data_IF_962931825447
#
_entry.id   IF_962931825447
#
_cell.length_a   1.000
_cell.length_b   1.000
_cell.length_c   1.000
_cell.angle_alpha   90.00
_cell.angle_beta   90.00
_cell.angle_gamma   90.00
#
_symmetry.space_group_name_H-M   'P 1'
#
loop_
_entity.id
_entity.type
_entity.pdbx_description
1 polymer ?
#
# COMPACT_ATOMS: atom_id res chain seq x y z
N UNK A 1 -5.97 2.05 -22.38
CA UNK A 1 -7.12 1.81 -21.74
C UNK A 1 -8.69 2.25 -21.58
N UNK A 2 -8.57 3.56 -22.20
CA UNK A 2 -10.03 3.91 -22.62
C UNK A 2 -10.83 3.90 -23.48
N UNK A 3 -9.73 3.30 -24.57
CA UNK A 3 -10.25 2.96 -26.01
C UNK A 3 -10.99 1.08 -25.88
N UNK A 4 -9.74 0.77 -25.03
CA UNK A 4 -10.08 -1.12 -25.27
C UNK A 4 -10.54 -0.80 -24.01
N UNK A 5 -11.49 -0.76 -22.94
CA UNK A 5 -12.25 -0.36 -22.14
C UNK A 5 -12.01 -1.87 -21.64
N UNK A 6 -10.86 -1.34 -20.84
CA UNK A 6 -9.86 -2.36 -19.75
C UNK A 6 -8.87 -1.84 -19.48
N UNK A 7 -8.65 -1.69 -18.36
CA UNK A 7 -7.09 -1.84 -17.52
C UNK A 7 -7.05 -1.61 -15.99
N UNK A 8 -5.89 -2.07 -15.36
CA UNK A 8 -5.18 -2.15 -14.34
C UNK A 8 -4.48 -0.80 -13.99
N UNK A 9 -4.81 0.45 -13.04
CA UNK A 9 -3.27 0.94 -12.26
C UNK A 9 -3.26 0.81 -11.26
N UNK A 10 -2.29 0.68 -10.75
CA UNK A 10 -1.64 0.26 -9.13
C UNK A 10 -0.66 1.35 -8.98
N UNK A 11 -1.14 2.13 -7.86
CA UNK A 11 -0.49 3.04 -7.13
C UNK A 11 0.32 2.58 -6.10
N UNK A 12 1.65 2.91 -5.95
CA UNK A 12 2.37 2.52 -4.92
C UNK A 12 2.38 4.01 -4.00
N UNK A 13 1.63 3.67 -2.99
CA UNK A 13 1.85 4.50 -1.28
C UNK A 13 2.01 4.19 -0.20
N UNK A 14 2.20 4.37 0.76
CA UNK A 14 3.57 3.70 1.94
C UNK A 14 2.46 3.79 3.39
N UNK A 15 2.84 2.56 4.48
CA UNK A 15 2.03 3.08 5.79
C UNK A 15 2.46 4.31 6.35
N UNK A 16 3.58 5.25 6.11
CA UNK A 16 3.62 6.70 6.40
C UNK A 16 2.38 7.43 6.14
N UNK A 17 1.40 7.26 4.70
CA UNK A 17 0.46 7.81 4.48
C UNK A 17 -0.70 7.72 5.13
N UNK A 18 -1.15 6.82 6.58
CA UNK A 18 -1.69 6.36 7.57
C UNK A 18 -1.11 6.27 8.73
N UNK A 19 -0.11 6.41 9.04
CA UNK A 19 0.49 6.30 10.30
C UNK A 19 0.83 7.47 11.02
N UNK A 20 1.31 8.86 9.52
CA UNK A 20 2.63 9.60 10.10
C UNK A 20 4.39 8.98 10.35
N UNK A 21 4.68 9.85 10.19
CA UNK A 21 6.04 9.50 10.87
C UNK A 21 7.26 10.80 11.17
N UNK A 22 7.75 11.01 11.65
CA UNK A 22 8.15 12.29 12.53
C UNK A 22 9.45 12.46 11.40
N UNK A 23 9.33 13.54 10.98
CA UNK A 23 10.20 14.07 10.42
C UNK A 23 9.83 14.14 8.80
N UNK A 24 8.71 13.61 8.22
CA UNK A 24 7.85 12.98 6.90
C UNK A 24 6.61 13.84 6.67
N UNK A 25 6.44 14.88 6.87
CA UNK A 25 5.38 15.57 6.96
C UNK A 25 4.56 15.68 5.36
N UNK A 26 6.23 15.97 4.69
CA UNK A 26 5.56 16.19 3.08
C UNK A 26 5.33 14.52 2.03
N UNK A 27 6.40 13.84 2.87
CA UNK A 27 6.24 12.46 2.42
C UNK A 27 4.70 11.36 2.79
N UNK A 28 4.65 11.85 3.89
CA UNK A 28 3.05 11.26 4.15
C UNK A 28 2.12 12.09 3.81
N UNK A 29 1.95 13.69 3.20
CA UNK A 29 1.13 14.31 2.80
C UNK A 29 0.92 13.49 1.19
N UNK A 30 1.86 13.35 0.60
CA UNK A 30 1.72 12.90 -0.78
C UNK A 30 1.66 11.62 -1.18
N UNK A 31 1.74 10.89 0.33
CA UNK A 31 1.12 9.74 -0.17
C UNK A 31 0.00 9.21 0.25
N UNK A 32 -0.40 10.05 0.89
CA UNK A 32 -2.09 10.27 1.47
C UNK A 32 -2.70 10.72 0.33
N UNK A 33 -2.10 11.52 -0.37
CA UNK A 33 -2.90 12.16 -1.35
C UNK A 33 -3.17 10.83 -2.37
N UNK A 34 -2.17 10.34 -2.53
CA UNK A 34 -2.29 9.20 -3.57
C UNK A 34 -3.39 8.56 -3.76
N UNK A 35 -3.89 7.95 -2.25
CA UNK A 35 -4.71 7.02 -1.66
C UNK A 35 -6.11 7.77 -2.03
N UNK A 36 -6.70 9.00 -2.01
CA UNK A 36 -7.55 9.87 -2.31
C UNK A 36 -7.75 10.10 -3.95
N UNK A 37 -6.39 10.55 -4.27
CA UNK A 37 -6.47 10.29 -6.25
C UNK A 37 -7.26 9.21 -6.46
N UNK A 38 -6.50 7.91 -5.90
CA UNK A 38 -6.39 6.90 -6.51
C UNK A 38 -8.59 6.35 -6.48
N UNK A 39 -8.88 6.58 -5.16
CA UNK A 39 -10.05 6.33 -5.08
C UNK A 39 -10.93 7.21 -5.94
N UNK A 40 -10.78 8.47 -5.91
CA UNK A 40 -11.94 9.48 -7.07
C UNK A 40 -11.72 8.57 -8.37
N UNK A 41 -10.66 8.62 -8.75
CA UNK A 41 -10.45 7.92 -10.16
C UNK A 41 -11.06 6.45 -10.35
N UNK A 42 -11.07 5.23 -9.05
CA UNK A 42 -11.85 5.02 -9.08
C UNK A 42 -13.23 4.59 -9.57
N UNK A 43 -13.78 5.70 -8.68
CA UNK A 43 -15.28 5.91 -8.45
C UNK A 43 -15.61 6.45 -10.21
N UNK A 44 -14.73 7.20 -10.61
CA UNK A 44 -14.94 7.64 -12.16
C UNK A 44 -14.95 6.62 -13.28
N UNK A 45 -14.03 5.85 -13.16
CA UNK A 45 -13.59 4.93 -14.51
C UNK A 45 -14.33 3.44 -14.03
N UNK A 46 -14.62 2.94 -12.98
CA UNK A 46 -15.23 1.88 -12.62
C UNK A 46 -16.28 1.33 -14.01
N UNK A 47 -16.97 1.86 -14.30
CA UNK A 47 -17.77 1.29 -15.49
C UNK A 47 -16.78 1.69 -16.78
N UNK A 48 -15.65 1.88 -17.03
CA UNK A 48 -14.98 1.34 -18.03
C UNK A 48 -14.16 0.14 -17.67
N UNK A 49 -14.15 -0.46 -17.08
CA UNK A 49 -13.55 -1.76 -16.77
C UNK A 49 -11.49 -1.14 -16.04
N UNK A 50 -11.53 0.09 -16.13
CA UNK A 50 -10.01 0.21 -15.62
C UNK A 50 -10.47 0.29 -13.73
N UNK A 51 -9.84 -0.49 -13.17
CA UNK A 51 -9.12 -0.78 -12.07
C UNK A 51 -8.08 0.18 -11.35
N UNK A 52 -8.14 1.05 -10.72
CA UNK A 52 -7.74 1.66 -10.08
C UNK A 52 -7.11 1.38 -8.66
N UNK A 53 -6.08 0.57 -8.28
CA UNK A 53 -5.87 0.23 -6.60
C UNK A 53 -4.10 0.99 -6.02
N UNK A 54 -4.51 0.91 -4.87
CA UNK A 54 -2.91 1.13 -3.98
C UNK A 54 -2.35 -0.05 -3.48
N UNK A 55 -1.01 0.03 -3.42
CA UNK A 55 -0.61 -0.84 -2.59
C UNK A 55 -0.16 0.01 -1.28
N UNK A 56 0.31 -0.38 0.06
CA UNK A 56 0.53 0.15 0.86
C UNK A 56 1.74 -0.39 1.47
N UNK A 57 2.88 -0.68 1.29
CA UNK A 57 4.26 -1.07 1.72
C UNK A 57 4.47 -0.91 3.59
N UNK A 58 4.73 -1.71 3.95
CA UNK A 58 5.44 -1.00 5.62
C UNK A 58 6.95 -0.73 5.31
N UNK A 59 7.64 -1.48 6.27
CA UNK A 59 9.09 -1.64 5.77
C UNK A 59 9.82 -2.78 5.22
N UNK A 60 10.36 -2.33 4.22
CA UNK A 60 10.92 -3.22 3.33
C UNK A 60 12.34 -3.27 2.96
N UNK A 61 12.94 -4.35 2.88
CA UNK A 61 14.42 -4.54 3.46
C UNK A 61 14.84 -3.79 1.93
N UNK A 62 15.92 -3.09 1.85
CA UNK A 62 16.55 -2.32 0.80
C UNK A 62 18.09 -2.31 0.91
N UNK A 63 18.54 -2.31 -0.04
CA UNK A 63 20.25 -1.72 0.22
C UNK A 63 20.16 -0.58 1.18
N UNK A 64 19.65 0.32 1.07
CA UNK A 64 19.36 1.66 2.23
C UNK A 64 19.04 0.97 4.00
N UNK A 65 18.15 -0.55 3.87
CA UNK A 65 17.80 -0.29 5.24
C UNK A 65 18.87 -1.21 5.34
N UNK A 66 19.65 -2.23 4.90
CA UNK A 66 20.89 -2.59 4.94
C UNK A 66 22.16 -1.65 5.72
N UNK A 67 22.42 -0.67 4.82
CA UNK A 67 22.96 0.19 5.74
C UNK A 67 22.80 0.79 7.22
N UNK A 68 21.44 0.48 7.76
CA UNK A 68 21.14 1.20 8.76
C UNK A 68 21.89 0.58 10.34
N UNK A 69 21.71 1.52 11.44
CA UNK A 69 22.60 1.03 12.15
C UNK A 69 21.41 -0.40 12.95
N UNK A 70 22.37 -1.51 13.41
CA UNK A 70 21.63 -2.43 13.94
C UNK A 70 20.85 -2.37 14.75
N UNK A 71 21.05 -1.45 16.06
CA UNK A 71 19.93 -1.34 17.07
C UNK A 71 18.65 -0.29 16.58
N UNK A 72 18.56 0.51 15.94
CA UNK A 72 17.56 1.01 14.82
C UNK A 72 16.70 -0.14 14.03
N UNK A 73 17.48 -0.95 13.13
CA UNK A 73 16.71 -1.96 12.36
C UNK A 73 15.99 -3.12 13.26
N UNK A 74 16.44 -3.27 14.55
CA UNK A 74 16.28 -3.87 15.35
C UNK A 74 14.87 -3.35 16.04
N UNK A 75 14.13 -1.80 16.33
CA UNK A 75 13.57 -1.24 16.66
C UNK A 75 12.26 -1.05 16.23
N UNK A 76 12.89 -1.27 14.44
CA UNK A 76 11.97 -0.94 13.44
C UNK A 76 11.21 -2.54 13.33
N UNK A 77 12.18 -3.39 13.25
CA UNK A 77 11.42 -4.75 13.57
C UNK A 77 10.90 -4.85 14.36
N UNK A 78 11.24 -4.29 15.73
CA UNK A 78 10.25 -4.46 16.97
C UNK A 78 8.58 -4.48 16.98
N UNK A 79 8.77 -3.24 16.09
CA UNK A 79 6.96 -2.90 15.40
C UNK A 79 5.88 -3.46 14.31
N UNK A 80 7.25 -5.08 14.22
CA UNK A 80 6.10 -5.38 13.35
C UNK A 80 5.92 -6.76 13.96
N UNK A 81 4.25 -7.01 13.88
CA UNK A 81 4.24 -8.24 14.45
C UNK A 81 4.53 -9.21 14.09
N UNK A 82 4.30 -9.11 12.52
CA UNK A 82 5.07 -10.51 12.07
C UNK A 82 6.94 -10.86 12.46
N UNK A 83 7.42 -9.81 13.15
CA UNK A 83 8.92 -10.02 13.73
C UNK A 83 9.72 -9.78 12.95
N UNK A 84 9.81 -9.54 11.02
CA UNK A 84 10.47 -9.53 10.00
C UNK A 84 10.64 -8.51 8.93
N UNK A 85 11.19 -7.36 8.21
CA UNK A 85 10.75 -7.01 7.38
C UNK A 85 10.74 -7.64 6.13
N UNK A 86 9.50 -6.79 5.31
CA UNK A 86 9.28 -7.43 4.02
C UNK A 86 10.13 -7.30 3.13
N UNK A 87 9.78 -8.08 2.23
CA UNK A 87 10.88 -8.21 1.00
C UNK A 87 10.45 -7.45 -0.58
N UNK A 88 10.92 -7.04 -1.59
CA UNK A 88 10.71 -5.98 -2.36
C UNK A 88 9.52 -7.03 -3.45
N UNK A 89 9.72 -8.37 -3.21
CA UNK A 89 9.06 -9.92 -3.73
C UNK A 89 6.98 -9.88 -3.20
N UNK A 90 7.20 -9.21 -1.78
CA UNK A 90 5.49 -9.34 -0.66
C UNK A 90 5.10 -8.64 -1.60
N UNK A 91 5.64 -6.85 -1.78
CA UNK A 91 5.32 -6.07 -2.54
C UNK A 91 4.91 -6.20 -3.83
N UNK A 92 5.52 -7.15 -4.99
CA UNK A 92 5.77 -7.21 -6.14
C UNK A 92 4.74 -8.29 -6.55
N UNK A 93 4.47 -9.43 -5.24
CA UNK A 93 3.26 -10.40 -5.64
C UNK A 93 2.27 -9.65 -5.52
N UNK A 94 1.85 -8.76 -4.55
CA UNK A 94 0.64 -7.65 -4.36
C UNK A 94 0.28 -7.35 -5.64
N UNK A 95 1.24 -6.53 -6.34
CA UNK A 95 1.07 -5.70 -7.62
C UNK A 95 0.81 -6.59 -8.74
N UNK A 96 1.73 -7.83 -8.52
CA UNK A 96 1.11 -8.84 -9.85
C UNK A 96 0.09 -9.37 -10.02
N UNK A 97 -0.87 -9.61 -8.57
CA UNK A 97 -2.14 -10.26 -8.09
C UNK A 97 -3.30 -9.13 -8.68
N UNK A 98 -2.65 -7.30 -8.23
CA UNK A 98 -3.84 -6.51 -8.85
C UNK A 98 -3.80 -6.20 -10.55
N UNK A 99 -3.09 -6.77 -10.79
CA UNK A 99 -2.15 -6.61 -12.60
C UNK A 99 -3.30 -7.54 -13.20
N UNK A 100 -3.28 -8.74 -12.68
CA UNK A 100 -4.18 -9.99 -12.97
C UNK A 100 -6.07 -9.67 -13.22
N UNK A 101 -6.28 -10.61 -13.57
CA UNK A 101 -8.01 -10.79 -14.12
C UNK A 101 -8.24 -11.41 -13.13
N UNK A 102 -7.80 -11.94 -11.97
CA UNK A 102 -7.89 -12.23 -10.51
C UNK A 102 -8.37 -10.81 -9.62
N UNK A 103 -8.08 -10.29 -9.52
CA UNK A 103 -8.79 -8.59 -9.31
C UNK A 103 -9.90 -7.95 -10.22
N UNK A 104 -10.42 -8.71 -10.82
CA UNK A 104 -11.58 -7.52 -11.41
C UNK A 104 -12.72 -7.17 -11.21
N UNK A 105 -13.09 -7.48 -9.90
CA UNK A 105 -13.60 -6.89 -8.76
C UNK A 105 -13.05 -5.63 -7.84
N UNK A 106 -11.99 -5.90 -8.21
CA UNK A 106 -11.18 -5.18 -6.78
C UNK A 106 -10.64 -3.61 -7.47
N UNK A 107 -11.67 -2.75 -6.95
CA UNK A 107 -11.41 -1.53 -7.29
C UNK A 107 -11.63 -0.22 -6.02
N UNK A 108 -10.36 0.70 -5.94
CA UNK A 108 -10.10 1.99 -4.95
C UNK A 108 -10.29 1.53 -3.61
N UNK A 109 -9.37 0.31 -3.73
CA UNK A 109 -8.75 -0.25 -2.61
C UNK A 109 -7.75 -0.40 -2.43
N UNK A 110 -6.93 0.24 -1.20
CA UNK A 110 -5.68 0.10 -0.67
C UNK A 110 -5.01 -1.49 -0.09
N UNK A 111 -4.43 -1.95 -1.01
CA UNK A 111 -3.93 -3.03 -0.04
C UNK A 111 -2.50 -3.19 1.13
N UNK A 112 -2.48 -3.53 2.18
CA UNK A 112 -1.71 -3.42 3.26
C UNK A 112 -0.43 -4.71 3.23
N UNK A 113 0.67 -4.28 2.76
CA UNK A 113 2.02 -5.04 2.64
C UNK A 113 3.21 -5.03 3.51
N UNK A 114 2.69 -5.13 5.00
CA UNK A 114 3.48 -4.65 6.03
C UNK A 114 4.07 -5.59 7.44
N UNK A 115 3.72 -6.63 7.20
CA UNK A 115 3.32 -7.66 8.56
C UNK A 115 2.92 -7.06 9.63
N UNK A 116 1.18 -6.68 9.62
CA UNK A 116 0.44 -6.18 10.48
C UNK A 116 1.05 -5.42 11.26
N UNK A 117 2.20 -4.21 11.15
CA UNK A 117 2.41 -2.80 11.69
C UNK A 117 1.06 -2.42 11.40
N UNK A 118 0.27 -2.32 10.42
CA UNK A 118 -1.22 -1.02 10.55
C UNK A 118 -1.87 -1.97 10.21
N UNK A 119 -3.32 -1.88 10.47
CA UNK A 119 -4.16 -2.64 10.25
C UNK A 119 -5.63 -1.92 10.35
N UNK A 120 -5.71 -1.52 8.86
CA UNK A 120 -7.14 -0.98 8.83
C UNK A 120 -8.28 -1.07 8.70
N UNK A 121 -8.79 -1.73 10.27
CA UNK A 121 -10.25 -2.39 10.48
C UNK A 121 -10.94 -0.85 11.17
N UNK A 122 -12.12 -1.06 10.98
CA UNK A 122 -12.84 -0.42 11.36
C UNK A 122 -14.11 -1.31 12.27
N UNK A 123 -14.09 -0.78 13.54
CA UNK A 123 -14.48 -1.69 14.34
C UNK A 123 -16.28 -1.43 14.32
N UNK A 124 -16.85 -1.95 13.20
CA UNK A 124 -18.46 -1.99 13.38
C UNK A 124 -18.95 -2.86 13.97
N UNK A 125 -18.70 -3.82 14.70
CA UNK A 125 -19.47 -4.30 15.90
C UNK A 125 -19.56 -4.01 17.09
N UNK A 126 -20.26 -2.93 17.76
CA UNK A 126 -20.89 -2.84 19.02
C UNK A 126 -22.25 -3.46 18.96
N UNK A 127 -22.54 -4.33 18.90
CA UNK A 127 -23.52 -4.72 19.17
C UNK A 127 -23.61 -5.41 20.53
#
# INVERSE_FOLDING_TARGET
>A
MLKNKQGKIINITSIVAHTGNIGQANYAASKAGIIGFSKSLAIEYAKKKININCVSPGFIQTEMTDKINEEYKKMLISKIPSGNLGKGEDVSNCVAFLASDLSDYITGETIHVNGGMYMAWQSYWII
#
